data_IF_391879321470
#
_entry.id   IF_391879321470
#
_cell.length_a   1.000
_cell.length_b   1.000
_cell.length_c   1.000
_cell.angle_alpha   90.00
_cell.angle_beta   90.00
_cell.angle_gamma   90.00
#
_symmetry.space_group_name_H-M   'P 1'
#
loop_
_entity.id
_entity.type
_entity.pdbx_description
1 polymer ?
#
# COMPACT_ATOMS: atom_id res chain seq x y z
N UNK A 1 -56.25 -46.09 -34.31
CA UNK A 1 -55.83 -44.44 -34.07
C UNK A 1 -54.69 -44.27 -32.73
N UNK A 2 -53.50 -44.13 -33.32
CA UNK A 2 -52.53 -43.31 -32.57
C UNK A 2 -52.61 -41.89 -32.73
N UNK A 3 -52.72 -40.85 -31.27
CA UNK A 3 -52.23 -40.14 -31.21
C UNK A 3 -50.97 -39.33 -31.21
N UNK A 4 -50.44 -38.97 -32.13
CA UNK A 4 -49.12 -38.34 -32.15
C UNK A 4 -49.00 -36.89 -31.18
N UNK A 5 -48.27 -36.93 -29.70
CA UNK A 5 -48.43 -35.89 -28.66
C UNK A 5 -46.91 -35.12 -29.02
N UNK A 6 -47.38 -33.88 -29.51
CA UNK A 6 -45.72 -33.43 -29.81
C UNK A 6 -45.34 -32.12 -28.40
N UNK A 7 -44.22 -32.96 -28.16
CA UNK A 7 -43.71 -32.19 -26.81
C UNK A 7 -42.87 -30.78 -27.42
N UNK A 8 -43.44 -29.87 -27.35
CA UNK A 8 -42.80 -28.54 -27.75
C UNK A 8 -42.36 -28.43 -26.52
N UNK A 9 -40.44 -28.23 -26.52
CA UNK A 9 -39.55 -27.72 -25.85
C UNK A 9 -39.32 -26.23 -26.30
N UNK A 10 -39.79 -25.87 -24.43
CA UNK A 10 -39.89 -24.57 -25.14
C UNK A 10 -38.31 -24.15 -24.24
N UNK A 11 -37.46 -23.51 -25.17
CA UNK A 11 -35.82 -22.88 -24.27
C UNK A 11 -36.19 -21.39 -23.90
N UNK A 12 -36.10 -22.01 -22.50
CA UNK A 12 -35.88 -20.79 -21.31
C UNK A 12 -34.67 -20.31 -21.66
N UNK A 13 -34.42 -19.03 -22.57
CA UNK A 13 -33.06 -18.49 -22.74
C UNK A 13 -33.20 -17.25 -21.08
N UNK A 14 -32.31 -18.30 -19.96
CA UNK A 14 -31.79 -17.83 -18.77
C UNK A 14 -30.83 -16.54 -19.00
N UNK A 15 -30.97 -15.10 -18.87
CA UNK A 15 -30.24 -14.28 -19.57
C UNK A 15 -29.37 -14.07 -17.87
N UNK A 16 -28.33 -14.61 -18.17
CA UNK A 16 -27.70 -14.82 -16.42
C UNK A 16 -26.89 -13.21 -16.47
N UNK A 17 -27.55 -12.45 -16.08
CA UNK A 17 -27.32 -10.79 -15.24
C UNK A 17 -25.83 -11.33 -14.31
N UNK A 18 -24.63 -11.49 -15.31
CA UNK A 18 -23.15 -11.54 -14.10
C UNK A 18 -22.58 -10.01 -14.26
N UNK A 19 -22.44 -9.99 -12.94
CA UNK A 19 -22.19 -8.36 -12.52
C UNK A 19 -20.82 -7.47 -13.21
N UNK A 20 -21.23 -6.53 -13.76
CA UNK A 20 -20.31 -6.18 -14.52
C UNK A 20 -18.96 -5.89 -14.05
N UNK A 21 -18.03 -6.41 -14.45
CA UNK A 21 -16.80 -6.36 -13.93
C UNK A 21 -16.38 -5.04 -14.49
N UNK A 22 -16.34 -4.31 -13.70
CA UNK A 22 -15.37 -2.83 -14.04
C UNK A 22 -14.02 -2.39 -14.57
N UNK A 23 -13.92 -2.75 -15.88
CA UNK A 23 -12.74 -2.35 -16.29
C UNK A 23 -12.04 -1.30 -15.82
N UNK A 24 -11.01 -2.22 -15.40
CA UNK A 24 -9.93 -1.34 -14.26
C UNK A 24 -9.36 0.00 -15.20
N UNK A 25 -9.08 1.21 -15.42
CA UNK A 25 -8.88 1.89 -15.90
C UNK A 25 -7.28 1.99 -16.79
N UNK A 26 -6.71 1.39 -15.69
CA UNK A 26 -5.43 1.25 -15.80
C UNK A 26 -4.74 0.34 -14.91
N UNK A 27 -3.85 -0.63 -15.29
CA UNK A 27 -3.58 -1.12 -14.83
C UNK A 27 -1.48 -1.74 -14.42
N UNK A 28 -1.50 -0.26 -13.78
CA UNK A 28 0.00 0.17 -13.97
C UNK A 28 1.10 -0.25 -13.06
N UNK A 29 2.45 -0.70 -12.97
CA UNK A 29 3.34 -0.73 -12.58
C UNK A 29 4.51 0.29 -13.09
N UNK A 30 5.75 0.30 -11.88
CA UNK A 30 6.82 1.32 -12.49
C UNK A 30 7.84 0.13 -12.00
N UNK A 31 9.09 0.45 -12.80
CA UNK A 31 10.12 -0.41 -13.10
C UNK A 31 11.65 0.19 -12.28
N UNK A 32 11.70 -0.59 -10.89
CA UNK A 32 12.57 0.05 -9.90
C UNK A 32 14.07 -0.75 -9.66
N UNK A 33 15.20 -0.34 -9.47
CA UNK A 33 16.21 -0.91 -9.46
C UNK A 33 16.68 -0.99 -8.37
N UNK A 34 15.94 -1.03 -7.67
CA UNK A 34 15.96 -0.64 -5.91
C UNK A 34 15.81 -1.95 -5.20
N UNK A 35 16.39 -2.73 -4.34
CA UNK A 35 15.26 -4.00 -3.65
C UNK A 35 14.16 -3.14 -2.61
N UNK A 36 13.38 -4.09 -2.28
CA UNK A 36 12.50 -3.45 -1.24
C UNK A 36 12.12 -4.35 -0.04
N UNK A 37 12.57 -4.06 1.25
CA UNK A 37 12.76 -4.54 2.42
C UNK A 37 11.52 -4.03 3.51
N UNK A 38 10.76 -5.15 3.78
CA UNK A 38 9.77 -4.86 4.60
C UNK A 38 10.13 -5.23 6.15
N UNK A 39 9.98 -4.47 6.94
CA UNK A 39 10.53 -4.27 8.81
C UNK A 39 9.81 -4.66 8.98
N UNK A 40 9.16 -5.68 10.22
CA UNK A 40 8.12 -5.57 11.32
C UNK A 40 8.69 -4.58 12.19
N UNK A 41 7.73 -3.64 12.75
CA UNK A 41 8.07 -2.55 13.95
C UNK A 41 6.82 -2.74 14.87
N UNK A 42 7.16 -3.20 16.23
CA UNK A 42 6.54 -3.61 17.05
C UNK A 42 6.16 -4.95 17.31
N UNK A 43 4.98 -5.25 17.40
CA UNK A 43 4.17 -6.86 17.92
C UNK A 43 3.16 -7.22 16.46
N UNK A 44 3.44 -6.27 15.10
CA UNK A 44 2.71 -6.96 13.98
C UNK A 44 2.41 -8.33 13.46
N UNK A 45 1.74 -9.22 13.26
CA UNK A 45 2.02 -10.95 12.83
C UNK A 45 2.93 -10.52 11.73
N UNK A 46 3.65 -11.37 11.47
CA UNK A 46 4.40 -11.58 10.17
C UNK A 46 3.66 -11.66 8.86
N UNK A 47 2.70 -12.51 9.02
CA UNK A 47 1.48 -13.05 8.12
C UNK A 47 1.26 -11.76 6.79
N UNK A 48 1.28 -10.66 7.86
CA UNK A 48 0.39 -9.16 7.27
C UNK A 48 1.70 -8.35 6.17
N UNK A 49 3.20 -9.01 6.69
CA UNK A 49 3.98 -8.29 5.94
C UNK A 49 4.53 -9.53 4.50
N UNK A 50 4.56 -10.39 4.65
CA UNK A 50 4.53 -11.97 3.88
C UNK A 50 3.40 -11.82 2.54
N UNK A 51 1.94 -10.87 3.39
CA UNK A 51 0.63 -11.07 2.19
C UNK A 51 1.33 -9.92 1.59
N UNK A 52 2.51 -8.88 1.47
CA UNK A 52 2.45 -7.81 0.68
C UNK A 52 3.54 -8.27 -0.11
N UNK A 53 4.11 -9.00 -0.41
CA UNK A 53 5.52 -9.35 -1.42
C UNK A 53 4.66 -9.29 -2.83
N UNK A 54 3.64 -10.49 -2.99
CA UNK A 54 3.34 -10.42 -4.07
C UNK A 54 2.84 -9.05 -5.38
N UNK A 55 2.09 -8.45 -4.31
CA UNK A 55 1.80 -7.38 -5.20
C UNK A 55 3.13 -6.22 -5.01
N UNK A 56 3.56 -6.45 -3.98
CA UNK A 56 4.94 -5.31 -4.33
C UNK A 56 5.49 -5.49 -5.18
N UNK A 57 6.25 -7.08 -5.13
CA UNK A 57 6.41 -7.21 -6.70
C UNK A 57 6.44 -6.83 -8.54
N UNK A 58 4.89 -7.04 -7.81
CA UNK A 58 3.98 -6.69 -9.58
C UNK A 58 4.37 -5.15 -9.71
N UNK A 59 3.80 -4.58 -8.77
CA UNK A 59 3.76 -3.22 -8.72
C UNK A 59 5.02 -2.10 -8.47
N UNK A 60 6.08 -3.00 -8.86
CA UNK A 60 7.60 -1.78 -8.45
C UNK A 60 8.46 -3.21 -9.42
N UNK A 61 8.32 -3.88 -9.74
CA UNK A 61 8.66 -5.17 -10.96
C UNK A 61 10.34 -5.07 -9.76
N UNK A 62 10.35 -5.34 -8.89
CA UNK A 62 11.91 -5.73 -7.80
C UNK A 62 11.85 -6.52 -7.32
N UNK A 63 12.66 -7.10 -6.39
CA UNK A 63 12.83 -8.00 -5.76
C UNK A 63 12.33 -7.20 -4.11
N UNK A 64 11.34 -8.28 -2.93
CA UNK A 64 10.41 -8.02 -2.13
C UNK A 64 11.14 -8.78 -1.05
N UNK A 65 11.50 -8.54 0.05
CA UNK A 65 12.13 -8.94 0.74
C UNK A 65 11.45 -8.78 2.25
N UNK A 66 11.45 -9.65 2.66
CA UNK A 66 10.64 -9.90 4.02
C UNK A 66 11.93 -10.03 5.37
N UNK A 67 12.44 -8.83 6.07
CA UNK A 67 13.35 -8.99 7.03
C UNK A 67 13.09 -9.23 8.61
N UNK A 68 12.47 -10.34 8.96
CA UNK A 68 11.91 -10.68 10.19
C UNK A 68 12.82 -10.42 11.42
N UNK A 69 14.21 -11.15 10.99
CA UNK A 69 15.88 -10.42 11.68
C UNK A 69 15.75 -9.04 12.37
N UNK A 70 15.36 -8.26 11.35
CA UNK A 70 15.56 -6.69 11.75
C UNK A 70 14.43 -6.06 12.58
N UNK A 71 13.83 -7.01 13.10
CA UNK A 71 12.46 -6.18 13.97
C UNK A 71 12.74 -5.39 14.94
N UNK A 72 12.43 -4.33 15.27
CA UNK A 72 12.65 -3.27 16.10
C UNK A 72 11.19 -3.02 17.13
N UNK A 73 11.12 -2.91 18.26
CA UNK A 73 10.33 -2.32 18.82
C UNK A 73 9.93 -1.12 18.84
N UNK A 74 8.14 -0.71 18.96
CA UNK A 74 7.83 0.74 18.68
C UNK A 74 8.50 1.21 19.79
N UNK A 75 9.26 2.77 19.37
CA UNK A 75 9.89 3.40 20.39
C UNK A 75 9.16 4.54 21.44
N UNK A 76 9.51 4.09 22.68
CA UNK A 76 8.47 4.65 23.74
C UNK A 76 8.20 6.26 23.71
N UNK A 77 9.27 6.85 23.55
CA UNK A 77 9.47 8.36 23.19
C UNK A 77 8.61 8.71 21.90
N UNK A 78 8.50 8.02 21.38
CA UNK A 78 6.99 8.30 20.35
C UNK A 78 5.75 8.28 20.79
N UNK A 79 5.58 7.77 21.88
CA UNK A 79 4.00 7.88 22.41
C UNK A 79 3.96 9.22 23.05
N UNK A 80 2.56 9.53 22.07
CA UNK A 80 1.61 10.94 22.21
C UNK A 80 0.96 10.31 23.57
N UNK A 81 0.80 10.40 24.72
CA UNK A 81 -0.72 9.92 25.90
C UNK A 81 -1.18 11.05 25.83
N UNK A 82 -1.52 12.08 25.16
CA UNK A 82 -2.99 12.63 25.07
C UNK A 82 -3.47 12.28 24.15
N UNK A 83 -2.80 11.93 22.72
CA UNK A 83 -3.53 11.20 21.96
C UNK A 83 -3.60 9.86 21.71
N UNK A 84 -3.24 9.31 22.49
CA UNK A 84 -2.96 8.05 22.79
C UNK A 84 -2.27 7.02 21.39
N UNK A 85 -1.28 8.10 20.66
CA UNK A 85 -1.39 7.22 19.35
C UNK A 85 0.68 7.70 19.28
N UNK A 86 1.00 7.04 18.00
CA UNK A 86 2.67 7.39 17.78
C UNK A 86 3.04 8.38 17.07
N UNK A 87 3.61 9.19 17.21
CA UNK A 87 4.50 10.17 16.70
C UNK A 87 5.37 9.56 15.29
N UNK A 88 4.81 9.39 14.34
CA UNK A 88 5.08 8.30 12.79
C UNK A 88 6.39 9.15 12.73
N UNK A 89 7.06 10.52 12.73
CA UNK A 89 8.50 11.03 12.75
C UNK A 89 9.17 10.31 13.64
N UNK A 90 9.13 9.64 14.88
CA UNK A 90 9.83 9.67 15.92
C UNK A 90 10.03 7.80 15.48
N UNK A 91 9.42 7.20 15.25
CA UNK A 91 9.24 6.11 14.37
C UNK A 91 10.13 5.90 13.19
N UNK A 92 9.84 6.47 12.44
CA UNK A 92 10.78 6.75 11.11
C UNK A 92 12.11 7.14 11.33
N UNK A 93 12.33 8.05 12.54
CA UNK A 93 13.37 8.55 12.96
C UNK A 93 14.72 6.76 13.84
N UNK A 94 13.45 6.61 14.44
CA UNK A 94 14.27 5.40 15.47
C UNK A 94 14.83 4.28 14.06
N UNK A 95 13.87 3.97 13.12
CA UNK A 95 14.11 3.22 12.07
C UNK A 95 15.06 3.01 11.16
N UNK A 96 15.58 5.00 10.79
CA UNK A 96 16.83 4.99 10.35
C UNK A 96 18.47 5.12 11.05
N UNK A 97 18.08 5.23 12.34
CA UNK A 97 19.19 4.85 13.32
C UNK A 97 19.57 3.89 13.67
N UNK A 98 18.15 2.68 13.64
CA UNK A 98 18.84 1.35 14.00
C UNK A 98 18.59 0.47 12.90
N UNK A 99 18.33 0.53 12.24
CA UNK A 99 18.38 -0.18 10.57
C UNK A 99 19.48 -0.29 9.49
N UNK A 100 20.33 -1.08 9.32
CA UNK A 100 21.02 -1.01 8.17
C UNK A 100 20.79 -1.57 7.01
N UNK A 101 20.51 -0.68 5.96
CA UNK A 101 20.46 -1.65 4.90
C UNK A 101 21.46 -1.08 3.53
N UNK A 102 22.10 -1.85 2.32
CA UNK A 102 22.30 -1.10 1.01
C UNK A 102 21.84 0.21 0.70
N UNK A 103 22.89 1.18 0.32
CA UNK A 103 21.94 2.54 0.03
C UNK A 103 21.06 2.74 -0.67
N UNK A 104 21.02 1.81 -1.97
CA UNK A 104 19.88 1.61 -2.89
C UNK A 104 18.96 1.11 -2.48
N UNK A 105 18.18 0.01 -1.35
CA UNK A 105 17.53 -0.46 -0.54
C UNK A 105 16.56 0.39 -0.21
N UNK A 106 15.39 0.24 -0.82
CA UNK A 106 13.98 0.98 -0.02
C UNK A 106 13.43 0.47 0.60
N UNK A 107 13.21 0.23 2.33
CA UNK A 107 12.36 0.21 3.34
C UNK A 107 11.16 0.21 4.16
N UNK A 108 10.45 -0.34 4.17
CA UNK A 108 8.86 -0.03 4.39
C UNK A 108 8.80 -0.50 5.84
N UNK A 109 8.61 0.00 6.89
CA UNK A 109 8.04 -0.61 8.25
C UNK A 109 6.88 -0.68 8.10
N UNK A 110 6.55 -1.83 8.89
CA UNK A 110 5.01 -1.68 8.91
C UNK A 110 4.45 -2.30 10.78
N UNK A 111 3.69 -1.75 11.18
CA UNK A 111 3.37 -1.27 12.48
C UNK A 111 1.96 -1.85 12.84
N UNK A 112 1.72 -1.80 13.77
CA UNK A 112 0.31 -2.56 14.52
C UNK A 112 -0.40 -1.52 15.65
N UNK A 113 0.75 -0.27 15.62
CA UNK A 113 -0.08 1.04 16.57
C UNK A 113 -0.21 2.14 15.84
N UNK A 114 -1.23 2.56 16.57
CA UNK A 114 -2.08 4.09 15.71
C UNK A 114 -0.74 5.21 15.66
N UNK A 115 -0.60 5.64 14.64
CA UNK A 115 0.34 6.57 14.34
C UNK A 115 -0.13 8.07 13.82
N UNK A 116 0.04 9.27 14.13
CA UNK A 116 0.16 10.02 13.40
C UNK A 116 0.75 11.16 13.47
N UNK A 117 1.26 12.40 13.00
CA UNK A 117 2.15 13.95 13.07
C UNK A 117 1.37 15.25 13.30
N UNK A 118 1.82 15.55 14.73
CA UNK A 118 1.51 16.97 14.83
C UNK A 118 1.27 18.14 14.04
N UNK A 119 1.72 18.39 12.90
CA UNK A 119 1.76 19.01 12.04
C UNK A 119 0.33 19.07 10.64
N UNK A 120 -0.03 17.77 11.31
CA UNK A 120 -1.44 17.70 9.97
C UNK A 120 -2.39 17.65 10.49
N UNK A 121 -3.51 18.32 10.20
CA UNK A 121 -4.52 18.56 10.42
C UNK A 121 -5.59 16.79 10.34
N UNK A 122 -4.73 15.94 10.09
CA UNK A 122 -5.46 14.78 10.41
C UNK A 122 -5.10 13.93 11.68
N UNK A 123 -6.11 13.61 12.08
CA UNK A 123 -6.15 12.58 13.60
C UNK A 123 -5.11 11.88 13.37
N UNK A 124 -4.81 10.89 11.91
CA UNK A 124 -4.22 10.07 12.16
C UNK A 124 -3.67 9.87 10.67
N UNK A 125 -2.95 8.65 10.53
CA UNK A 125 -2.18 8.40 9.37
C UNK A 125 -2.19 6.87 8.84
N UNK A 126 -2.23 6.93 7.60
CA UNK A 126 -2.38 5.43 7.61
C UNK A 126 -0.73 4.86 6.93
N UNK A 127 0.32 5.99 6.77
CA UNK A 127 1.42 5.51 6.79
C UNK A 127 2.30 6.56 5.92
N UNK A 128 3.40 7.46 6.30
CA UNK A 128 4.10 8.45 5.96
C UNK A 128 5.32 8.08 5.76
N UNK A 129 5.86 8.48 4.99
CA UNK A 129 7.32 8.49 3.89
C UNK A 129 8.18 9.74 3.85
N UNK A 130 8.77 10.24 3.86
CA UNK A 130 9.96 11.10 3.09
C UNK A 130 10.74 11.16 1.85
N UNK A 131 9.57 11.56 1.04
CA UNK A 131 9.79 11.65 -0.30
C UNK A 131 11.27 11.67 -0.81
N UNK A 132 11.79 11.00 -1.50
CA UNK A 132 13.08 10.91 -2.29
C UNK A 132 13.98 10.07 -0.36
N UNK A 133 13.32 10.03 -0.12
CA UNK A 133 14.38 8.76 1.27
C UNK A 133 14.15 7.48 0.88
N UNK A 134 14.80 6.67 1.99
CA UNK A 134 15.18 5.30 1.56
C UNK A 134 13.94 4.45 2.53
N UNK A 135 13.26 5.23 3.28
CA UNK A 135 12.16 4.49 4.46
C UNK A 135 11.18 5.04 4.46
N UNK A 136 9.70 4.39 5.01
CA UNK A 136 8.50 4.70 4.74
C UNK A 136 8.30 3.55 6.16
N UNK A 137 6.61 4.40 6.70
CA UNK A 137 6.13 3.20 7.56
C UNK A 137 4.83 3.39 7.21
N UNK A 138 3.80 2.53 7.26
CA UNK A 138 2.70 1.92 7.30
C UNK A 138 1.98 1.52 8.55
N UNK A 139 1.20 1.83 9.16
CA UNK A 139 0.39 1.26 10.27
C UNK A 139 -1.04 0.57 9.78
N UNK A 140 -1.40 -0.54 10.57
CA UNK A 140 -2.44 -1.41 10.33
C UNK A 140 -3.75 -1.25 10.77
N UNK A 141 -3.60 -0.31 11.79
CA UNK A 141 -4.88 -0.28 13.03
C UNK A 141 -5.92 0.39 11.96
N UNK A 142 -6.04 1.52 11.59
CA UNK A 142 -6.56 2.17 11.06
C UNK A 142 -7.44 1.69 9.81
N UNK A 143 -6.97 0.47 9.20
CA UNK A 143 -7.51 -0.17 8.04
C UNK A 143 -8.15 -1.29 8.65
N UNK A 144 -8.38 -1.86 9.85
CA UNK A 144 -9.02 -2.76 10.07
C UNK A 144 -9.82 -2.19 10.52
N UNK A 145 -11.32 -2.93 9.99
CA UNK A 145 -12.62 -2.86 10.40
C UNK A 145 -13.38 -2.97 11.61
N UNK A 146 -12.84 -3.76 12.63
CA UNK A 146 -12.85 -4.39 13.86
C UNK A 146 -12.99 -2.98 14.59
N UNK A 147 -12.22 -1.58 14.19
CA UNK A 147 -11.91 -0.64 15.53
C UNK A 147 -13.26 0.21 15.30
N UNK A 148 -14.04 0.24 14.13
CA UNK A 148 -15.38 0.94 13.64
C UNK A 148 -16.54 0.18 14.39
N UNK A 149 -17.44 1.55 14.22
CA UNK A 149 -18.78 0.69 14.53
C UNK A 149 -19.30 -0.33 14.33
N UNK A 150 -19.69 -1.32 14.51
CA UNK A 150 -20.26 -2.54 13.62
C UNK A 150 -19.49 -3.32 12.63
N UNK A 151 -18.08 -2.90 12.74
CA UNK A 151 -17.14 -3.83 11.70
C UNK A 151 -16.45 -5.33 12.77
N UNK A 152 -16.03 -6.31 11.73
CA UNK A 152 -16.04 -7.41 11.87
C UNK A 152 -14.27 -7.71 11.49
N UNK A 153 -13.85 -8.08 12.32
CA UNK A 153 -12.30 -9.08 11.92
C UNK A 153 -12.37 -9.22 10.22
N UNK A 154 -11.86 -8.51 9.29
CA UNK A 154 -11.77 -8.71 8.22
C UNK A 154 -9.86 -8.70 7.49
N UNK A 155 -9.32 -10.01 7.75
CA UNK A 155 -7.83 -9.87 7.39
C UNK A 155 -7.65 -9.95 5.89
N UNK A 156 -8.28 -10.15 4.98
CA UNK A 156 -8.29 -10.03 3.79
C UNK A 156 -8.42 -9.23 3.03
N UNK A 157 -9.57 -7.94 3.79
CA UNK A 157 -9.68 -6.32 3.46
C UNK A 157 -8.44 -5.23 4.18
N UNK A 158 -8.46 -5.99 5.59
CA UNK A 158 -6.90 -5.57 5.86
C UNK A 158 -5.27 -5.44 4.82
N UNK A 159 -5.34 -6.39 4.41
CA UNK A 159 -4.59 -6.51 3.35
C UNK A 159 -4.48 -6.10 1.94
N UNK A 160 -5.82 -6.16 1.16
CA UNK A 160 -6.29 -5.10 0.80
C UNK A 160 -6.21 -3.70 0.51
N UNK A 161 -6.21 -3.20 2.04
CA UNK A 161 -6.16 -1.79 2.42
C UNK A 161 -4.47 -1.57 2.28
N UNK A 162 -3.60 -2.39 3.18
CA UNK A 162 -2.27 -2.07 3.36
C UNK A 162 -1.58 -2.27 2.10
N UNK A 163 -1.62 -3.07 1.18
CA UNK A 163 -0.83 -2.97 -0.10
C UNK A 163 -1.80 -1.58 -0.67
N UNK A 164 -2.52 -1.08 -1.15
CA UNK A 164 -2.77 0.01 -1.75
C UNK A 164 -2.05 1.38 -0.78
N UNK A 165 -1.52 1.10 0.43
CA UNK A 165 -1.12 1.77 1.08
C UNK A 165 0.71 1.74 1.24
N UNK A 166 1.01 0.24 1.50
CA UNK A 166 2.45 0.05 0.95
C UNK A 166 2.93 0.85 -0.01
N UNK A 167 2.21 0.23 -1.96
CA UNK A 167 2.50 1.01 -2.69
C UNK A 167 2.62 2.53 -3.09
N UNK A 168 1.64 3.43 -2.49
CA UNK A 168 1.88 4.51 -1.97
C UNK A 168 2.96 5.13 -1.56
N UNK A 169 3.02 4.68 -0.20
CA UNK A 169 4.43 5.20 0.49
C UNK A 169 5.65 5.09 -0.07
N UNK A 170 5.47 3.78 -0.85
CA UNK A 170 6.83 3.41 -1.65
C UNK A 170 7.20 4.82 -2.93
N UNK A 171 6.13 4.50 -3.39
CA UNK A 171 6.28 5.42 -4.25
C UNK A 171 6.41 6.68 -4.05
N UNK A 172 6.60 7.46 -3.27
CA UNK A 172 6.69 8.68 -3.11
C UNK A 172 8.39 8.15 -2.34
N UNK A 173 9.17 7.13 -2.03
CA UNK A 173 10.43 7.01 -1.76
C UNK A 173 11.03 6.70 -3.22
N UNK A 174 10.31 6.74 -4.37
CA UNK A 174 10.55 6.83 -5.56
C UNK A 174 10.46 7.97 -6.29
N UNK A 175 9.67 9.21 -5.85
CA UNK A 175 9.99 10.72 -5.79
C UNK A 175 8.48 11.09 -6.32
N UNK A 176 7.68 10.00 -6.65
CA UNK A 176 6.46 10.26 -6.61
C UNK A 176 5.74 11.19 -6.45
N UNK A 177 4.80 12.12 -6.49
CA UNK A 177 3.58 13.12 -6.22
C UNK A 177 2.64 12.48 -5.71
N UNK A 178 1.45 13.15 -4.82
CA UNK A 178 0.09 12.84 -4.70
C UNK A 178 -0.57 13.46 -6.00
N UNK A 179 -1.52 12.42 -6.43
CA UNK A 179 -2.03 12.82 -7.51
C UNK A 179 -3.63 12.67 -7.53
N UNK A 180 -4.25 13.76 -8.09
CA UNK A 180 -5.89 13.92 -7.99
C UNK A 180 -6.83 13.02 -8.36
N UNK A 181 -6.43 11.99 -8.83
CA UNK A 181 -7.06 10.47 -9.79
C UNK A 181 -6.93 10.01 -8.42
N UNK A 182 -8.58 9.88 -8.25
CA UNK A 182 -9.30 9.09 -6.82
C UNK A 182 -9.35 7.39 -7.13
N UNK A 183 -8.57 6.78 -8.51
CA UNK A 183 -8.47 5.86 -8.59
C UNK A 183 -7.08 5.22 -8.50
N UNK A 184 -5.90 6.16 -8.47
CA UNK A 184 -5.01 6.04 -8.29
C UNK A 184 -4.07 5.66 -7.13
N UNK A 185 -3.03 4.46 -6.97
CA UNK A 185 -2.46 4.36 -5.83
C UNK A 185 -1.63 4.85 -5.04
N UNK A 186 -1.28 6.31 -6.04
CA UNK A 186 -0.62 7.37 -5.46
C UNK A 186 -2.10 8.75 -4.86
N UNK A 187 -2.78 8.63 -5.20
CA UNK A 187 -4.37 9.60 -4.46
C UNK A 187 -4.51 8.94 -3.00
N UNK A 188 -3.90 10.08 -1.93
CA UNK A 188 -4.50 10.68 -1.13
C UNK A 188 -5.43 10.47 -0.08
N UNK A 189 -6.21 9.58 0.40
CA UNK A 189 -7.19 8.94 0.71
C UNK A 189 -7.71 10.08 2.39
N UNK A 190 -8.97 10.62 2.10
CA UNK A 190 -9.06 11.36 3.82
C UNK A 190 -10.35 10.13 4.22
N UNK A 191 -10.33 8.93 4.11
CA UNK A 191 -11.48 8.21 4.80
C UNK A 191 -10.71 6.75 4.15
N UNK A 192 -11.66 5.47 4.55
CA UNK A 192 -11.59 4.37 4.72
C UNK A 192 -12.57 4.14 2.95
N UNK A 193 -13.48 4.74 2.61
CA UNK A 193 -14.17 4.70 1.75
C UNK A 193 -13.40 5.35 0.52
N UNK A 194 -12.58 5.98 0.52
CA UNK A 194 -11.75 7.09 -0.17
C UNK A 194 -10.43 5.67 -0.30
N UNK A 195 -10.33 5.32 0.44
CA UNK A 195 -9.00 4.19 0.64
C UNK A 195 -9.12 3.16 -0.05
N UNK A 196 -10.28 3.13 0.05
CA UNK A 196 -11.48 1.72 -0.65
C UNK A 196 -11.49 1.49 -2.24
N UNK A 197 -11.86 2.68 -2.90
CA UNK A 197 -12.04 3.10 -4.06
C UNK A 197 -10.57 3.47 -5.05
N UNK A 198 -9.54 3.55 -3.90
CA UNK A 198 -7.98 3.39 -4.96
C UNK A 198 -7.73 2.21 -5.26
N UNK A 199 -7.67 2.09 -6.95
CA UNK A 199 -6.83 0.93 -7.18
C UNK A 199 -5.13 0.67 -6.72
N UNK A 200 -4.53 -0.32 -6.69
CA UNK A 200 -3.20 -0.43 -5.92
C UNK A 200 -2.16 -0.14 -7.38
N UNK A 201 -2.61 0.62 -8.68
CA UNK A 201 -2.17 0.70 -9.26
C UNK A 201 -1.89 2.20 -9.81
N UNK A 202 -0.45 2.20 -10.28
CA UNK A 202 -0.37 3.31 -10.78
C UNK A 202 -0.83 3.80 -12.15
N UNK A 203 -1.31 5.19 -12.25
CA UNK A 203 -2.02 6.02 -13.45
C UNK A 203 -0.76 6.30 -14.29
N UNK A 204 -1.07 6.74 -15.67
CA UNK A 204 -0.35 6.90 -16.49
C UNK A 204 0.90 8.33 -16.07
N UNK A 205 0.18 9.13 -15.46
CA UNK A 205 0.75 10.26 -15.03
C UNK A 205 1.76 9.74 -14.46
N UNK A 206 1.57 8.97 -13.32
CA UNK A 206 2.17 8.53 -12.52
C UNK A 206 3.89 7.72 -12.79
N UNK A 207 3.05 6.56 -13.69
CA UNK A 207 4.37 6.06 -14.81
C UNK A 207 5.29 6.75 -15.63
N UNK A 208 4.94 7.97 -16.11
CA UNK A 208 5.36 9.06 -17.15
C UNK A 208 6.34 9.87 -16.24
N UNK A 209 6.13 10.26 -14.78
CA UNK A 209 6.95 10.71 -14.03
C UNK A 209 7.87 10.22 -13.27
N UNK A 210 7.44 8.94 -13.06
CA UNK A 210 8.98 7.96 -12.77
C UNK A 210 9.72 7.54 -14.17
N UNK A 211 9.28 7.53 -15.04
CA UNK A 211 10.20 7.13 -16.16
C UNK A 211 11.27 8.51 -16.41
N UNK A 212 10.52 9.61 -16.24
CA UNK A 212 11.37 11.04 -16.14
C UNK A 212 12.17 11.25 -15.34
N UNK A 213 11.94 10.29 -13.93
CA UNK A 213 13.07 10.60 -12.73
C UNK A 213 13.75 9.50 -13.18
N UNK A 214 13.44 8.25 -13.25
CA UNK A 214 14.39 7.44 -14.18
C UNK A 214 15.84 7.97 -14.85
N UNK A 215 15.25 8.13 -16.21
CA UNK A 215 16.25 8.71 -16.98
C UNK A 215 17.20 10.05 -16.88
N UNK A 216 16.12 10.80 -15.58
CA UNK A 216 17.00 11.75 -14.68
C UNK A 216 18.54 11.29 -13.67
N UNK A 217 17.79 10.11 -12.91
CA UNK A 217 19.14 9.93 -12.06
C UNK A 217 20.09 9.12 -13.05
N UNK A 218 19.54 8.46 -14.22
CA UNK A 218 20.97 7.74 -14.93
C UNK A 218 21.88 8.75 -15.70
N UNK A 219 21.61 9.86 -15.76
CA UNK A 219 22.61 10.86 -16.39
C UNK A 219 22.90 11.40 -15.50
N UNK A 220 22.74 10.84 -14.07
CA UNK A 220 23.36 12.12 -12.55
C UNK A 220 24.00 10.69 -12.06
N UNK A 221 25.54 10.70 -12.10
CA UNK A 221 26.23 9.27 -11.15
C UNK A 221 25.95 9.64 -9.81
N UNK A 222 25.78 10.89 -9.18
CA UNK A 222 25.31 10.97 -7.70
C UNK A 222 23.64 11.06 -7.09
N UNK A 223 22.99 10.13 -8.12
CA UNK A 223 21.43 10.34 -7.85
C UNK A 223 21.55 8.87 -7.39
N UNK A 224 20.86 8.42 -6.58
CA UNK A 224 21.11 7.26 -5.94
C UNK A 224 19.87 6.30 -7.05
N UNK A 225 19.85 4.99 -6.99
CA UNK A 225 19.76 3.75 -8.31
C UNK A 225 17.41 4.39 -7.72
N UNK A 226 16.88 4.40 -8.74
CA UNK A 226 15.25 4.67 -8.74
C UNK A 226 14.83 3.58 -9.20
#
# INVERSE_FOLDING_TARGET
MYKYVIIILTALIIVSCGPKEKTKKYEGNIDVDSPIYLVPIGDIEDRFLTALVPKLQTRFTTDVHVALDKRIPVPDDAYDYDKQQYVAMYVLADMVKKLKFPPDAKVLGVTNVDIFTPESDRVFLYGMAYKKGNMALISKVRMDPKYYFGGKPNDQLVIERMEKEAVHQLGKLFGLDNVYDPECVMYFPKDLKELDRKTDSFCLECQKKFLELKKAAEKNPFAGKL
#
